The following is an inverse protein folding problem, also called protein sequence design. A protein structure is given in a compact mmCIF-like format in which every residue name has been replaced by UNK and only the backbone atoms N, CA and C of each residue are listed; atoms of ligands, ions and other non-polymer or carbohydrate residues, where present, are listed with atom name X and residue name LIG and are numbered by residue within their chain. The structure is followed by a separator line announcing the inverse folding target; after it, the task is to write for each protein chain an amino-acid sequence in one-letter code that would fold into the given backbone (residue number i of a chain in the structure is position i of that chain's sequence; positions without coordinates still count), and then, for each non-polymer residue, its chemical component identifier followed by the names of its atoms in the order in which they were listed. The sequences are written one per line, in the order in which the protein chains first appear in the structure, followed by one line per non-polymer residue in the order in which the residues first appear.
data_IF_545967886543
#
_entry.id   IF_545967886543
#
_cell.length_a   1.000
_cell.length_b   1.000
_cell.length_c   1.000
_cell.angle_alpha   90.00
_cell.angle_beta   90.00
_cell.angle_gamma   90.00
#
_symmetry.space_group_name_H-M   'P 1'
#
loop_
_entity.id
_entity.type
_entity.pdbx_description
1 polymer ?
#
# COMPACT_ATOMS: atom_id res chain seq x y z
N UNK A 1 -14.27 20.64 6.40
CA UNK A 1 -12.98 19.74 5.67
C UNK A 1 -13.63 18.93 4.25
N UNK A 2 -12.40 19.21 3.17
CA UNK A 2 -13.08 18.35 2.06
C UNK A 2 -12.80 16.93 2.55
N UNK A 3 -14.04 16.42 1.70
CA UNK A 3 -13.57 14.71 2.64
C UNK A 3 -12.85 13.83 1.43
N UNK A 4 -12.69 15.02 0.25
CA UNK A 4 -11.77 13.98 -0.87
C UNK A 4 -10.19 14.69 -1.16
N UNK A 5 -9.44 13.65 -1.10
CA UNK A 5 -8.15 14.32 -1.18
C UNK A 5 -7.29 13.44 -2.51
N UNK A 6 -6.68 14.85 -2.99
CA UNK A 6 -5.74 14.28 -4.50
C UNK A 6 -4.51 14.22 -3.81
N UNK A 7 -4.09 14.25 -3.02
CA UNK A 7 -2.54 14.82 -2.76
C UNK A 7 -2.35 14.00 -0.90
N UNK A 8 -0.88 13.46 -1.00
CA UNK A 8 -0.79 13.15 0.92
C UNK A 8 -0.81 14.24 1.58
N UNK A 9 -0.67 15.52 0.84
CA UNK A 9 -0.69 16.69 1.78
C UNK A 9 -1.98 17.07 2.26
N UNK A 10 -2.75 16.58 1.36
CA UNK A 10 -4.96 16.92 2.03
C UNK A 10 -4.64 16.07 3.29
N UNK A 11 -4.36 14.89 3.69
CA UNK A 11 -4.24 13.93 4.77
C UNK A 11 -3.71 14.82 6.27
N UNK A 12 -2.90 15.99 5.84
CA UNK A 12 -2.76 16.82 7.44
C UNK A 12 -3.99 17.60 7.93
N UNK A 13 -4.20 17.59 9.20
CA UNK A 13 -4.99 17.64 10.28
C UNK A 13 -5.86 16.88 10.60
N UNK A 14 -5.73 15.49 9.93
CA UNK A 14 -6.76 14.52 10.04
C UNK A 14 -6.53 13.55 11.63
N UNK A 15 -7.37 13.85 12.57
CA UNK A 15 -7.46 13.64 13.35
C UNK A 15 -7.09 11.61 13.54
N UNK A 16 -5.91 11.36 14.32
CA UNK A 16 -5.62 9.88 14.42
C UNK A 16 -6.82 9.10 15.22
N UNK A 17 -7.24 9.69 16.33
CA UNK A 17 -8.34 9.45 16.65
C UNK A 17 -9.99 8.50 15.77
N UNK A 18 -9.99 9.54 14.54
CA UNK A 18 -11.38 9.14 13.37
C UNK A 18 -10.17 7.94 12.48
N UNK A 19 -9.10 8.03 12.74
CA UNK A 19 -8.47 7.38 11.11
C UNK A 19 -7.71 5.96 11.69
N UNK A 20 -7.66 5.54 13.39
CA UNK A 20 -6.72 4.57 14.04
C UNK A 20 -7.71 3.44 14.02
N UNK A 21 -7.50 2.49 12.90
CA UNK A 21 -7.68 1.07 13.05
C UNK A 21 -6.97 0.24 14.18
N UNK A 22 -7.64 -0.63 15.28
CA UNK A 22 -6.74 -0.94 16.00
C UNK A 22 -6.52 -2.78 14.53
N UNK A 23 -5.24 -3.35 15.31
CA UNK A 23 -4.95 -4.86 14.54
C UNK A 23 -5.35 -5.43 16.22
N UNK A 24 -6.56 -6.49 15.83
CA UNK A 24 -6.95 -7.44 16.96
C UNK A 24 -5.83 -8.47 16.36
N UNK A 25 -5.17 -9.00 17.49
CA UNK A 25 -3.67 -10.22 16.93
C UNK A 25 -4.33 -11.49 17.41
N UNK A 26 -4.61 -12.69 16.92
CA UNK A 26 -4.96 -13.77 17.28
C UNK A 26 -3.99 -13.75 18.85
N UNK A 27 -4.65 -15.15 19.73
CA UNK A 27 -4.05 -15.21 21.03
C UNK A 27 -2.76 -16.42 20.83
N UNK A 28 -1.62 -16.19 21.24
CA UNK A 28 -0.18 -16.68 21.15
C UNK A 28 0.32 -16.67 20.45
N UNK A 29 0.36 -15.68 19.75
CA UNK A 29 1.06 -15.28 19.14
C UNK A 29 2.68 -14.42 19.07
N UNK A 30 3.17 -15.02 18.58
CA UNK A 30 4.88 -14.28 18.88
C UNK A 30 5.14 -13.07 18.20
N UNK A 31 5.71 -11.94 18.48
CA UNK A 31 5.96 -10.85 17.60
C UNK A 31 7.32 -11.36 16.94
N UNK A 32 7.05 -11.02 16.13
CA UNK A 32 8.18 -11.40 14.69
C UNK A 32 9.14 -10.29 14.55
N UNK A 33 10.50 -9.88 14.28
CA UNK A 33 11.35 -8.99 14.00
C UNK A 33 12.08 -9.32 12.59
N UNK A 34 11.34 -8.67 11.67
CA UNK A 34 12.14 -9.82 10.48
C UNK A 34 13.41 -8.33 10.16
N UNK A 35 14.35 -9.39 9.67
CA UNK A 35 15.66 -8.38 9.28
C UNK A 35 15.47 -7.47 7.78
N UNK A 36 16.25 -6.29 7.74
CA UNK A 36 16.54 -5.46 6.77
C UNK A 36 16.82 -6.03 5.39
N UNK A 37 16.05 -5.99 4.39
CA UNK A 37 16.51 -6.44 3.31
C UNK A 37 18.04 -5.54 2.65
N UNK A 38 19.23 -6.38 2.01
CA UNK A 38 20.19 -5.53 1.17
C UNK A 38 19.49 -4.41 -0.21
N UNK A 39 19.34 -3.68 0.20
CA UNK A 39 18.81 -2.72 -1.28
C UNK A 39 19.87 -2.06 -1.82
N UNK A 40 20.08 -1.93 -2.83
CA UNK A 40 21.44 -1.08 -3.82
C UNK A 40 20.79 -0.47 -3.96
N UNK A 41 21.88 0.67 -3.72
CA UNK A 41 22.06 2.28 -3.43
C UNK A 41 21.54 3.26 -4.36
N UNK A 42 20.72 2.25 -5.39
CA UNK A 42 19.30 3.45 -6.08
C UNK A 42 18.25 3.13 -5.27
N UNK A 43 18.07 1.92 -5.54
CA UNK A 43 16.68 1.46 -4.70
C UNK A 43 16.85 2.66 -3.15
N UNK A 44 17.74 2.60 -2.24
CA UNK A 44 17.99 2.91 -0.87
C UNK A 44 17.56 4.57 -1.38
N UNK A 45 18.00 4.75 -2.34
CA UNK A 45 17.85 6.67 -2.60
C UNK A 45 15.99 7.06 -2.51
N UNK A 46 15.51 5.95 -3.70
CA UNK A 46 13.93 5.90 -4.24
C UNK A 46 13.30 5.73 -2.43
N UNK A 47 13.32 4.63 -1.72
CA UNK A 47 12.95 4.69 -0.19
C UNK A 47 13.01 5.84 0.66
N UNK A 48 14.07 6.54 0.10
CA UNK A 48 14.57 6.95 1.53
C UNK A 48 13.89 8.70 0.71
N UNK A 49 13.45 8.98 -0.62
CA UNK A 49 13.17 9.74 -0.62
C UNK A 49 11.44 9.43 -0.87
N UNK A 50 10.82 8.42 -0.46
CA UNK A 50 9.09 8.07 -0.03
C UNK A 50 9.39 8.14 1.56
N UNK A 51 10.21 7.68 2.26
CA UNK A 51 10.13 7.62 3.49
C UNK A 51 10.36 8.92 4.00
N UNK A 52 10.78 9.76 3.49
CA UNK A 52 10.57 11.70 3.83
C UNK A 52 9.74 12.29 3.41
N UNK A 53 9.18 11.57 2.26
CA UNK A 53 7.89 12.20 1.58
C UNK A 53 6.63 12.38 3.32
N UNK A 54 6.56 10.74 3.07
CA UNK A 54 5.48 10.27 4.52
C UNK A 54 5.84 10.64 5.80
N UNK A 55 7.01 11.21 6.37
CA UNK A 55 7.42 11.38 7.80
C UNK A 55 7.16 13.38 7.40
N UNK A 56 7.12 14.30 6.30
CA UNK A 56 6.71 15.17 6.17
C UNK A 56 5.89 15.78 5.97
N UNK A 57 4.26 14.99 5.53
CA UNK A 57 3.08 14.39 5.76
C UNK A 57 2.62 13.88 6.92
N UNK A 58 3.52 13.45 7.69
CA UNK A 58 2.75 12.96 9.51
C UNK A 58 2.09 11.63 8.94
N UNK A 59 2.24 10.98 7.64
CA UNK A 59 1.54 9.30 7.70
C UNK A 59 2.49 8.55 8.89
N UNK A 60 3.48 8.76 8.63
CA UNK A 60 4.31 8.09 9.49
C UNK A 60 5.76 8.56 10.28
N UNK A 61 5.64 8.12 11.81
CA UNK A 61 6.91 8.62 12.67
C UNK A 61 7.82 7.90 12.72
N UNK A 62 8.91 8.59 13.66
CA UNK A 62 10.07 7.47 13.90
C UNK A 62 8.99 6.54 15.20
N UNK A 63 10.09 5.59 15.48
CA UNK A 63 10.00 4.53 16.72
C UNK A 63 11.11 4.03 17.10
N UNK A 64 11.98 4.44 18.21
CA UNK A 64 12.80 3.78 18.42
C UNK A 64 12.75 1.48 18.92
N UNK A 65 11.38 0.84 19.05
CA UNK A 65 11.56 -0.23 19.52
C UNK A 65 9.98 -0.53 19.16
N UNK A 66 10.13 -1.65 18.98
CA UNK A 66 9.50 -2.40 18.39
C UNK A 66 9.24 -3.97 18.60
N UNK A 67 8.02 -4.32 18.36
CA UNK A 67 7.93 -6.28 18.89
C UNK A 67 7.46 -6.51 17.49
N UNK A 68 7.18 -5.76 16.49
CA UNK A 68 6.81 -6.14 15.08
C UNK A 68 7.75 -5.22 13.91
N UNK A 69 8.28 -5.96 13.36
CA UNK A 69 9.16 -5.38 12.03
C UNK A 69 8.84 -5.95 11.07
N UNK A 70 8.46 -5.51 9.82
CA UNK A 70 8.16 -6.08 8.65
C UNK A 70 9.41 -5.34 7.87
N UNK A 71 9.97 -5.77 7.08
CA UNK A 71 10.59 -5.61 6.05
C UNK A 71 10.51 -4.67 4.38
N UNK A 72 11.01 -3.91 3.85
CA UNK A 72 10.63 -3.33 3.38
C UNK A 72 11.47 -3.38 1.69
N UNK A 73 10.33 -3.81 0.90
CA UNK A 73 10.97 -4.29 -0.59
C UNK A 73 10.12 -2.99 -1.51
N UNK A 74 11.25 -3.13 -2.53
CA UNK A 74 11.11 -2.16 -3.48
C UNK A 74 11.02 -2.88 -4.84
N UNK A 75 9.55 -2.48 -5.54
CA UNK A 75 9.14 -3.17 -6.49
C UNK A 75 9.06 -2.63 -7.91
N UNK A 76 9.33 -2.60 -8.92
CA UNK A 76 9.04 -2.03 -10.13
C UNK A 76 7.89 -1.92 -10.48
N UNK A 77 7.46 -0.31 -10.67
CA UNK A 77 6.51 0.07 -11.49
C UNK A 77 6.22 -0.03 -13.01
N UNK A 78 5.68 -1.22 -13.35
CA UNK A 78 5.43 -1.18 -14.69
C UNK A 78 4.43 -0.43 -15.25
N UNK A 79 5.29 0.35 -16.62
CA UNK A 79 4.17 1.28 -17.26
C UNK A 79 3.64 0.55 -18.11
N UNK A 80 2.78 1.52 -19.43
CA UNK A 80 1.69 0.80 -20.41
C UNK A 80 3.00 0.21 -21.24
N UNK A 81 2.03 -0.67 -22.27
CA UNK A 81 2.85 -1.04 -23.34
C UNK A 81 3.90 -0.61 -24.49
N UNK A 82 5.05 -0.89 -24.62
CA UNK A 82 5.60 -0.33 -25.07
C UNK A 82 6.21 -1.28 -26.33
N UNK A 83 6.26 -1.30 -27.59
CA UNK A 83 6.89 -2.08 -28.61
C UNK A 83 8.59 -2.02 -28.86
N UNK A 84 9.63 -3.04 -28.46
CA UNK A 84 10.53 -2.97 -28.96
C UNK A 84 10.95 -4.42 -29.83
N UNK A 85 12.32 -3.78 -30.38
CA UNK A 85 12.74 -4.42 -30.96
C UNK A 85 13.53 -5.80 -30.50
N UNK A 86 13.36 -7.17 -30.84
CA UNK A 86 14.45 -7.94 -30.50
C UNK A 86 15.42 -7.80 -31.45
N UNK A 87 16.89 -8.86 -31.11
CA UNK A 87 17.95 -9.06 -32.03
C UNK A 87 17.98 -9.81 -33.23
N UNK A 88 16.29 -9.97 -33.19
CA UNK A 88 16.20 -10.80 -34.37
C UNK A 88 15.08 -9.47 -35.42
N UNK A 89 15.35 -8.46 -34.66
CA UNK A 89 14.01 -7.70 -35.63
C UNK A 89 12.79 -7.43 -35.71
N UNK A 90 12.40 -8.83 -34.60
CA UNK A 90 11.18 -8.75 -34.53
C UNK A 90 10.18 -7.82 -33.11
N UNK A 91 8.89 -6.99 -33.73
CA UNK A 91 8.35 -5.73 -32.89
C UNK A 91 7.79 -7.21 -31.38
N UNK A 92 8.32 -6.92 -30.54
CA UNK A 92 7.29 -7.71 -29.22
C UNK A 92 7.24 -6.44 -28.15
N UNK A 93 6.12 -7.07 -27.58
CA UNK A 93 5.40 -5.97 -27.17
C UNK A 93 6.05 -6.15 -25.21
N UNK A 94 6.16 -5.02 -24.15
CA UNK A 94 7.60 -5.24 -23.33
C UNK A 94 6.46 -3.87 -22.35
N UNK A 95 6.98 -4.34 -21.30
CA UNK A 95 6.28 -3.24 -20.00
C UNK A 95 7.60 -2.41 -19.75
N UNK A 96 7.68 -0.89 -19.93
CA UNK A 96 9.13 -0.69 -19.57
C UNK A 96 8.42 -0.07 -17.70
N UNK A 97 9.82 0.06 -17.33
CA UNK A 97 9.82 0.19 -16.05
C UNK A 97 10.08 1.82 -15.65
N UNK A 98 9.07 2.13 -15.05
CA UNK A 98 8.61 3.61 -15.12
C UNK A 98 9.05 4.46 -13.99
N UNK A 99 9.57 3.59 -12.95
CA UNK A 99 9.72 3.68 -11.64
C UNK A 99 9.72 2.85 -10.58
N UNK A 100 9.51 2.82 -9.42
CA UNK A 100 9.31 1.85 -8.08
C UNK A 100 8.09 2.32 -7.36
N UNK A 101 8.13 1.42 -6.59
CA UNK A 101 6.72 1.17 -5.55
C UNK A 101 7.29 0.43 -4.22
N UNK A 102 7.56 1.06 -3.14
CA UNK A 102 8.18 0.93 -1.55
C UNK A 102 6.80 0.06 -1.26
N UNK A 103 6.87 -1.27 -1.22
CA UNK A 103 5.69 -2.00 -0.17
C UNK A 103 6.66 -2.58 1.04
N UNK A 104 5.69 -2.69 2.23
CA UNK A 104 6.14 -3.30 3.39
C UNK A 104 5.79 -5.03 3.22
N UNK A 105 6.22 -5.92 3.50
CA UNK A 105 6.21 -7.24 3.57
C UNK A 105 5.24 -7.53 4.93
N UNK A 106 3.80 -7.26 5.12
CA UNK A 106 3.09 -7.59 6.07
C UNK A 106 2.62 -9.13 5.90
N UNK A 107 3.24 -10.10 5.50
CA UNK A 107 2.47 -11.45 5.72
C UNK A 107 2.64 -12.42 7.05
N UNK A 108 3.58 -12.03 7.41
CA UNK A 108 3.83 -12.10 8.91
C UNK A 108 2.60 -12.10 9.53
N UNK A 109 2.20 -10.86 10.00
CA UNK A 109 1.61 -9.60 10.45
C UNK A 109 0.20 -10.35 10.25
N UNK A 110 0.07 -10.41 8.84
CA UNK A 110 -1.29 -10.95 8.66
C UNK A 110 -1.54 -12.11 8.72
N UNK A 111 -0.76 -13.17 9.06
CA UNK A 111 -0.70 -14.22 9.54
C UNK A 111 -1.43 -14.56 10.68
N UNK A 112 -1.26 -13.56 11.94
CA UNK A 112 -1.05 -12.74 12.95
C UNK A 112 -2.15 -12.22 13.29
N UNK A 113 -2.60 -12.06 12.64
CA UNK A 113 -3.65 -11.33 12.97
C UNK A 113 -5.00 -11.64 12.95
N UNK A 114 -6.30 -11.48 13.83
CA UNK A 114 -7.06 -11.95 13.85
C UNK A 114 -8.59 -11.90 12.48
N UNK A 115 -8.87 -12.45 12.22
CA UNK A 115 -9.26 -12.62 10.90
C UNK A 115 -10.94 -12.18 11.19
N UNK A 116 -11.08 -10.94 10.30
CA UNK A 116 -12.78 -10.83 10.57
C UNK A 116 -13.10 -11.76 9.55
N UNK A 117 -14.55 -12.25 9.96
CA UNK A 117 -15.10 -13.10 9.25
C UNK A 117 -16.73 -12.57 8.54
N UNK A 118 -16.41 -11.11 8.34
CA UNK A 118 -17.35 -10.58 7.26
C UNK A 118 -17.59 -11.13 6.13
N UNK A 119 -18.57 -11.84 5.37
CA UNK A 119 -18.91 -12.13 4.36
C UNK A 119 -18.57 -10.96 3.72
N UNK A 120 -17.92 -11.10 2.17
CA UNK A 120 -18.11 -10.36 1.16
C UNK A 120 -19.28 -10.53 0.46
N UNK A 121 -19.96 -9.43 -0.11
CA UNK A 121 -20.87 -9.89 -1.00
C UNK A 121 -21.08 -10.20 -2.08
N UNK A 122 -21.65 -11.18 -2.46
CA UNK A 122 -21.38 -12.07 -3.76
C UNK A 122 -21.49 -10.69 -5.09
N UNK A 123 -20.91 -11.53 -6.07
CA UNK A 123 -20.65 -9.79 -7.14
C UNK A 123 -21.80 -9.72 -7.59
N UNK A 124 -22.83 -10.64 -7.95
CA UNK A 124 -24.62 -10.81 -8.51
C UNK A 124 -24.99 -9.54 -7.47
N UNK A 125 -25.24 -9.97 -6.37
CA UNK A 125 -25.17 -8.48 -5.53
C UNK A 125 -25.58 -7.56 -5.48
N UNK A 126 -23.97 -7.20 -5.99
CA UNK A 126 -23.27 -5.95 -6.26
C UNK A 126 -23.83 -5.10 -7.45
N UNK A 127 -23.72 -6.50 -8.36
CA UNK A 127 -24.33 -5.85 -10.07
C UNK A 127 -25.72 -5.63 -9.74
N UNK A 128 -26.57 -5.89 -9.25
CA UNK A 128 -28.03 -5.90 -9.23
C UNK A 128 -28.19 -4.19 -8.32
N UNK A 129 -27.58 -4.19 -7.62
CA UNK A 129 -27.36 -2.92 -6.64
C UNK A 129 -27.19 -1.78 -7.52
N UNK A 130 -26.16 -2.20 -8.27
CA UNK A 130 -25.72 -1.18 -9.03
C UNK A 130 -26.38 -0.77 -10.05
N UNK A 131 -27.47 -1.87 -10.73
CA UNK A 131 -28.17 -1.51 -12.12
C UNK A 131 -28.95 -0.55 -11.77
N UNK A 132 -29.30 0.15 -12.54
CA UNK A 132 -30.35 1.25 -13.02
C UNK A 132 -29.98 3.18 -12.82
N UNK A 133 -28.40 2.95 -11.95
CA UNK A 133 -28.05 4.50 -11.89
C UNK A 133 -27.39 4.48 -13.47
N UNK A 134 -26.95 5.66 -13.16
CA UNK A 134 -26.67 6.71 -14.72
C UNK A 134 -25.51 7.18 -14.35
N UNK A 135 -24.65 7.46 -13.60
CA UNK A 135 -23.45 7.83 -12.88
C UNK A 135 -22.94 6.70 -11.36
N UNK A 136 -21.40 6.49 -11.72
CA UNK A 136 -21.08 5.75 -10.63
C UNK A 136 -19.94 6.45 -10.19
N UNK A 137 -19.53 6.67 -9.02
CA UNK A 137 -18.76 6.99 -7.98
C UNK A 137 -17.69 6.15 -7.39
N UNK A 138 -16.58 6.18 -7.61
CA UNK A 138 -15.29 4.89 -6.99
C UNK A 138 -14.26 6.15 -6.03
N UNK A 139 -14.64 5.19 -5.11
CA UNK A 139 -13.74 6.11 -3.73
C UNK A 139 -12.85 4.86 -3.78
N UNK A 140 -11.77 5.65 -2.99
CA UNK A 140 -10.31 4.54 -2.71
C UNK A 140 -9.86 5.46 -1.26
N UNK A 141 -9.74 4.27 -0.36
CA UNK A 141 -9.18 4.75 0.81
C UNK A 141 -7.84 5.19 0.78
N UNK A 142 -7.31 6.60 0.93
CA UNK A 142 -6.36 7.39 0.59
C UNK A 142 -5.47 6.89 1.86
N UNK A 143 -3.99 6.19 1.13
CA UNK A 143 -3.26 5.41 2.27
C UNK A 143 -3.91 4.87 3.45
N UNK A 144 -4.65 4.18 3.17
CA UNK A 144 -5.51 3.10 4.34
C UNK A 144 -4.77 2.34 4.89
N UNK A 145 -3.75 2.07 4.60
CA UNK A 145 -2.76 0.96 5.58
C UNK A 145 -1.94 1.84 6.41
N UNK A 146 -1.99 2.87 6.12
CA UNK A 146 -0.99 3.57 7.12
C UNK A 146 -1.89 4.69 8.67
N UNK A 147 -3.33 4.16 8.14
CA UNK A 147 -4.05 4.50 8.97
C UNK A 147 -4.41 3.16 10.32
N UNK A 148 -3.77 2.17 9.93
CA UNK A 148 -3.62 0.90 11.11
C UNK A 148 -2.54 1.13 11.90
N UNK A 149 -3.24 0.48 13.30
CA UNK A 149 -2.09 1.12 14.72
C UNK A 149 -2.42 -0.56 14.85
#
# INVERSE_FOLDING_TARGET
MPAIGWTIADIKGISLTFCMHRILMEDNVRPSVEHKRRLNPVMKKVVRKDMLKWLDARVIYPISDNSWVSPVQCIPKKGGMTVIRNDNNELIPMRTVTGFRICMDYRKLNVATRKDHFSLPFIDQMLDRLAGHECYCFLDGYSGYNHIA
#
